data_IF_602603220199
#
_entry.id   IF_602603220199
#
_cell.length_a   1.000
_cell.length_b   1.000
_cell.length_c   1.000
_cell.angle_alpha   90.00
_cell.angle_beta   90.00
_cell.angle_gamma   90.00
#
_symmetry.space_group_name_H-M   'P 1'
#
loop_
_entity.id
_entity.type
_entity.pdbx_description
1 polymer ?
#
# COMPACT_ATOMS: atom_id res chain seq x y z
N UNK A 1 25.49 25.31 -3.03
CA UNK A 1 25.47 23.86 -2.38
C UNK A 1 24.04 23.27 -2.72
N UNK A 2 23.20 23.53 -2.06
CA UNK A 2 21.88 23.40 -3.25
C UNK A 2 21.49 22.95 -4.58
N UNK A 3 21.42 24.24 -5.15
CA UNK A 3 21.08 24.70 -6.88
C UNK A 3 22.54 23.39 -7.47
N UNK A 4 23.42 23.47 -6.91
CA UNK A 4 24.83 22.38 -7.46
C UNK A 4 24.39 21.04 -6.93
N UNK A 5 23.41 20.52 -6.15
CA UNK A 5 23.08 19.44 -5.57
C UNK A 5 21.67 18.81 -6.85
N UNK A 6 20.53 20.01 -6.87
CA UNK A 6 20.02 19.30 -7.77
C UNK A 6 20.15 19.39 -9.68
N UNK A 7 21.46 20.25 -9.54
CA UNK A 7 21.83 19.89 -11.16
C UNK A 7 22.79 18.54 -11.62
N UNK A 8 23.10 18.43 -10.12
CA UNK A 8 24.31 16.64 -10.21
C UNK A 8 23.09 15.47 -10.60
N UNK A 9 21.65 15.64 -9.84
CA UNK A 9 20.74 14.98 -10.15
C UNK A 9 20.43 14.75 -11.29
N UNK A 10 20.22 15.27 -12.11
CA UNK A 10 20.11 15.33 -13.64
C UNK A 10 21.16 15.42 -14.89
N UNK A 11 22.00 15.91 -14.07
CA UNK A 11 23.41 16.00 -15.67
C UNK A 11 23.50 14.99 -16.04
N UNK A 12 23.63 13.86 -15.29
CA UNK A 12 24.03 12.37 -16.06
C UNK A 12 23.31 11.76 -16.33
N UNK A 13 21.51 11.99 -16.31
CA UNK A 13 20.25 11.08 -16.54
C UNK A 13 20.85 10.18 -17.80
N UNK A 14 20.78 11.54 -19.21
CA UNK A 14 21.01 11.29 -20.24
C UNK A 14 21.80 10.13 -20.77
N UNK A 15 23.24 10.24 -20.93
CA UNK A 15 24.46 9.01 -20.62
C UNK A 15 23.77 7.93 -20.28
N UNK A 16 23.59 7.97 -18.65
CA UNK A 16 22.69 6.84 -18.06
C UNK A 16 21.78 5.77 -18.42
N UNK A 17 20.61 6.98 -19.40
CA UNK A 17 19.68 6.13 -20.61
C UNK A 17 20.77 5.15 -21.67
N UNK A 18 21.82 6.28 -22.00
CA UNK A 18 21.80 5.82 -23.30
C UNK A 18 22.82 4.10 -22.96
N UNK A 19 23.70 4.46 -21.68
CA UNK A 19 24.23 3.16 -21.23
C UNK A 19 23.38 1.92 -21.28
N UNK A 20 22.36 2.07 -19.98
CA UNK A 20 21.24 1.41 -19.75
C UNK A 20 20.92 0.59 -20.95
N UNK A 21 20.04 1.91 -22.17
CA UNK A 21 19.22 0.80 -23.07
C UNK A 21 20.25 0.37 -24.27
N UNK A 22 22.10 0.31 -24.12
CA UNK A 22 22.55 -0.71 -24.65
C UNK A 22 22.13 -1.91 -24.47
N UNK A 23 22.57 -2.00 -22.93
CA UNK A 23 22.80 -3.09 -22.05
C UNK A 23 21.10 -4.17 -22.26
N UNK A 24 19.89 -3.49 -22.37
CA UNK A 24 19.22 -3.95 -22.55
C UNK A 24 18.47 -4.02 -23.74
N UNK A 25 19.31 -3.56 -24.98
CA UNK A 25 19.59 -4.38 -26.40
C UNK A 25 20.01 -5.44 -26.17
N UNK A 26 21.13 -5.70 -26.00
CA UNK A 26 22.50 -6.42 -25.72
C UNK A 26 21.65 -8.05 -25.16
N UNK A 27 20.39 -7.80 -23.65
CA UNK A 27 19.73 -8.78 -23.36
C UNK A 27 18.49 -9.12 -23.98
N UNK A 28 18.04 -8.35 -25.00
CA UNK A 28 16.67 -8.96 -25.38
C UNK A 28 15.67 -8.32 -24.44
N UNK A 29 15.28 -7.22 -24.02
CA UNK A 29 14.62 -6.64 -23.19
C UNK A 29 14.62 -5.60 -23.52
N UNK A 30 14.92 -4.67 -24.06
CA UNK A 30 14.27 -3.26 -24.77
C UNK A 30 12.84 -3.19 -24.95
N UNK A 31 12.29 -3.94 -25.12
CA UNK A 31 10.75 -4.16 -25.75
C UNK A 31 10.18 -4.05 -24.22
N UNK A 32 10.49 -5.35 -23.20
CA UNK A 32 10.11 -5.17 -21.91
C UNK A 32 9.88 -4.05 -21.08
N UNK A 33 11.48 -3.05 -21.49
CA UNK A 33 11.38 -2.13 -20.66
C UNK A 33 10.26 -0.91 -21.17
N UNK A 34 10.36 -1.12 -22.27
CA UNK A 34 9.48 0.19 -23.48
C UNK A 34 8.22 -0.21 -22.53
N UNK A 35 7.53 -1.62 -22.90
CA UNK A 35 6.17 -1.59 -21.61
C UNK A 35 6.09 -1.24 -20.02
N UNK A 36 7.20 -1.54 -19.44
CA UNK A 36 6.89 -0.75 -18.07
C UNK A 36 7.06 0.52 -17.88
N UNK A 37 7.58 1.71 -18.98
CA UNK A 37 8.07 2.73 -18.97
C UNK A 37 6.51 3.54 -19.38
N UNK A 38 6.14 2.72 -20.24
CA UNK A 38 4.49 2.78 -21.08
C UNK A 38 3.21 2.49 -19.80
N UNK A 39 3.91 1.58 -18.56
CA UNK A 39 2.94 1.26 -17.73
C UNK A 39 2.88 2.83 -16.47
N UNK A 40 4.52 3.05 -15.98
CA UNK A 40 4.34 4.24 -15.43
C UNK A 40 3.74 5.17 -16.10
N UNK A 41 4.15 5.84 -17.33
CA UNK A 41 3.82 7.10 -17.72
C UNK A 41 2.30 6.74 -17.80
N UNK A 42 1.46 6.46 -17.99
CA UNK A 42 -0.09 6.20 -17.95
C UNK A 42 -0.83 5.68 -16.84
N UNK A 43 -0.51 5.08 -15.63
CA UNK A 43 -0.71 4.40 -14.40
C UNK A 43 -1.29 6.11 -13.73
N UNK A 44 -2.92 5.72 -13.49
CA UNK A 44 -3.25 6.72 -12.55
C UNK A 44 -3.21 6.14 -11.18
N UNK A 45 -2.19 6.73 -10.61
CA UNK A 45 -1.86 6.60 -8.72
C UNK A 45 -3.29 6.64 -8.33
N UNK A 46 -3.40 5.37 -7.64
CA UNK A 46 -4.89 5.16 -6.81
C UNK A 46 -5.16 6.13 -5.70
N UNK A 47 -6.60 6.67 -6.00
CA UNK A 47 -7.05 7.41 -4.87
C UNK A 47 -6.48 7.33 -3.80
N UNK A 48 -6.03 8.37 -3.07
CA UNK A 48 -5.44 8.18 -1.90
C UNK A 48 -6.26 7.48 -0.54
N UNK A 49 -5.87 6.35 -0.23
CA UNK A 49 -7.00 5.48 0.60
C UNK A 49 -8.03 6.54 1.54
N UNK A 50 -9.20 5.94 1.49
CA UNK A 50 -10.46 6.93 1.73
C UNK A 50 -10.23 7.15 3.49
N UNK A 51 -10.02 6.30 4.36
CA UNK A 51 -9.50 6.12 5.93
C UNK A 51 -7.69 6.22 6.16
N UNK A 52 -7.46 7.30 5.80
CA UNK A 52 -5.69 7.68 6.25
C UNK A 52 -5.78 7.29 7.96
N UNK A 53 -6.57 8.19 8.27
CA UNK A 53 -6.54 8.19 10.04
C UNK A 53 -6.43 6.42 10.56
N UNK A 54 -6.50 5.53 9.68
CA UNK A 54 -6.03 4.16 10.21
C UNK A 54 -4.79 4.16 10.09
N UNK A 55 -3.82 4.77 9.75
CA UNK A 55 -2.80 4.33 9.67
C UNK A 55 -2.08 5.39 10.47
N UNK A 56 -2.60 6.01 11.31
CA UNK A 56 -2.17 6.83 12.60
C UNK A 56 -0.75 5.82 13.31
N UNK A 57 0.31 6.50 13.40
CA UNK A 57 0.98 5.48 14.63
C UNK A 57 0.70 5.32 15.77
N UNK A 58 0.55 4.03 16.32
CA UNK A 58 -0.12 3.77 17.73
C UNK A 58 -1.47 3.90 18.07
N UNK A 59 -2.22 3.71 16.60
CA UNK A 59 -3.43 3.38 16.53
C UNK A 59 -4.08 1.73 16.87
N UNK A 60 -2.95 0.87 16.56
CA UNK A 60 -2.87 -0.54 17.09
C UNK A 60 -3.09 -0.64 18.61
N UNK A 61 -3.03 0.19 19.28
CA UNK A 61 -3.41 -0.01 20.54
C UNK A 61 -4.56 0.66 21.16
N UNK A 62 -5.80 1.07 20.35
CA UNK A 62 -7.08 1.54 20.34
C UNK A 62 -7.85 0.41 20.14
N UNK A 63 -8.33 -0.22 20.66
CA UNK A 63 -9.28 -1.20 20.69
C UNK A 63 -10.92 -0.74 19.97
N UNK A 64 -11.17 -0.18 20.80
CA UNK A 64 -12.71 0.54 20.99
C UNK A 64 -12.97 1.49 19.90
N UNK A 65 -14.16 1.10 19.21
CA UNK A 65 -14.97 1.84 17.97
C UNK A 65 -15.04 3.43 18.58
N UNK A 66 -15.53 3.57 20.02
CA UNK A 66 -15.76 5.06 20.17
C UNK A 66 -14.20 5.69 20.72
N UNK A 67 -13.33 5.64 20.89
CA UNK A 67 -11.90 5.96 21.16
C UNK A 67 -11.44 6.26 19.40
N UNK A 68 -11.50 5.07 18.56
CA UNK A 68 -11.31 5.38 16.95
C UNK A 68 -12.10 6.26 16.22
N UNK A 69 -13.34 6.59 16.75
CA UNK A 69 -14.16 7.97 16.12
C UNK A 69 -13.40 9.17 17.07
N UNK A 70 -12.48 9.30 18.19
CA UNK A 70 -11.86 10.12 18.18
C UNK A 70 -10.94 10.68 17.59
N UNK A 71 -9.70 9.45 17.50
CA UNK A 71 -8.69 9.70 16.39
C UNK A 71 -9.19 10.18 15.11
N UNK A 72 -10.26 9.52 14.50
CA UNK A 72 -10.39 9.74 12.84
C UNK A 72 -10.69 11.13 13.00
N UNK A 73 -11.47 12.27 14.20
CA UNK A 73 -11.94 13.51 14.31
C UNK A 73 -10.82 14.42 14.75
N UNK A 74 -9.88 13.93 15.20
CA UNK A 74 -8.37 14.54 15.60
C UNK A 74 -7.61 14.80 14.31
N UNK A 75 -7.43 13.30 13.64
CA UNK A 75 -6.55 13.24 12.73
C UNK A 75 -7.09 13.89 11.43
N UNK A 76 -8.40 13.99 11.22
CA UNK A 76 -9.26 14.94 10.28
C UNK A 76 -8.62 16.55 10.34
N UNK A 77 -8.93 17.03 11.26
CA UNK A 77 -8.83 18.32 11.90
C UNK A 77 -7.46 18.46 11.62
N UNK A 78 -6.59 17.89 11.78
CA UNK A 78 -5.15 17.91 11.27
C UNK A 78 -4.99 18.24 9.95
N UNK A 79 -5.08 17.38 9.54
CA UNK A 79 -5.45 17.20 7.88
C UNK A 79 -5.70 18.75 7.68
N UNK A 80 -7.03 18.92 7.97
CA UNK A 80 -7.48 20.23 7.00
C UNK A 80 -6.74 21.51 7.84
N UNK A 81 -6.14 22.26 9.14
CA UNK A 81 -5.26 22.74 9.10
C UNK A 81 -4.00 22.45 8.39
N UNK A 82 -3.46 21.51 8.18
CA UNK A 82 -1.81 21.00 7.57
C UNK A 82 -2.70 21.49 5.81
N UNK A 83 -3.56 21.22 5.15
CA UNK A 83 -3.74 21.77 4.29
C UNK A 83 -3.52 23.12 3.72
N UNK A 84 -4.42 23.86 4.76
CA UNK A 84 -4.72 25.32 4.89
C UNK A 84 -3.50 25.90 5.06
N UNK A 85 -2.15 25.68 5.81
CA UNK A 85 -1.87 25.87 6.21
C UNK A 85 0.02 25.97 5.23
N UNK A 86 -0.39 24.67 4.33
CA UNK A 86 0.98 24.32 3.60
C UNK A 86 1.72 23.65 4.68
N UNK A 87 1.34 23.11 5.41
CA UNK A 87 2.45 22.55 6.54
C UNK A 87 2.15 21.06 6.33
N UNK A 88 3.42 20.06 7.08
CA UNK A 88 3.32 18.28 7.16
C UNK A 88 2.26 18.58 8.37
N UNK A 89 1.50 17.84 8.02
CA UNK A 89 0.60 17.10 9.40
C UNK A 89 1.21 17.15 10.61
N UNK A 90 2.33 16.46 10.58
CA UNK A 90 3.02 16.02 11.68
C UNK A 90 3.70 17.12 12.63
N UNK A 91 4.17 18.52 11.79
CA UNK A 91 4.67 19.49 12.46
C UNK A 91 3.09 20.19 13.29
N UNK A 92 2.01 19.96 12.85
CA UNK A 92 0.68 20.60 13.28
C UNK A 92 0.33 19.61 14.49
N UNK A 93 0.05 18.55 14.69
CA UNK A 93 0.17 17.70 15.81
C UNK A 93 0.97 16.17 15.39
N UNK A 94 1.69 16.00 16.52
CA UNK A 94 2.22 14.39 15.47
C UNK A 94 1.24 13.38 16.45
N UNK A 95 1.69 11.84 15.92
CA UNK A 95 -0.03 10.90 16.14
C UNK A 95 0.37 10.57 17.42
N UNK A 96 1.29 10.41 18.56
CA UNK A 96 1.31 10.25 19.20
C UNK A 96 0.74 10.89 20.43
N UNK A 97 0.34 12.46 19.76
CA UNK A 97 -0.84 13.38 20.86
C UNK A 97 -1.73 12.78 20.48
N UNK A 98 -1.89 12.77 19.49
CA UNK A 98 -4.00 11.93 18.82
C UNK A 98 -4.16 10.79 19.48
N UNK A 99 -3.46 9.92 19.74
CA UNK A 99 -3.83 8.99 20.12
C UNK A 99 -3.93 9.48 21.95
N UNK A 100 -2.94 9.61 22.65
CA UNK A 100 -3.20 10.20 23.65
C UNK A 100 -4.35 10.98 24.06
N UNK A 101 -4.77 12.11 23.55
CA UNK A 101 -5.78 12.65 23.33
C UNK A 101 -6.87 11.89 23.27
N UNK A 102 -6.89 10.91 22.37
CA UNK A 102 -8.33 10.33 22.25
C UNK A 102 -8.10 8.89 23.52
N UNK A 103 -6.96 8.82 23.19
CA UNK A 103 -7.43 7.71 24.70
C UNK A 103 -7.74 8.19 26.53
N UNK A 104 -7.18 9.39 26.45
CA UNK A 104 -7.73 10.32 27.93
C UNK A 104 -9.17 10.90 27.58
N UNK A 105 -9.28 11.05 26.44
CA UNK A 105 -10.53 11.50 26.29
C UNK A 105 -10.90 13.06 26.95
N UNK A 106 -10.42 13.95 27.09
CA UNK A 106 -10.81 14.85 27.85
C UNK A 106 -11.86 15.93 27.46
N UNK A 107 -12.33 16.12 28.12
CA UNK A 107 -14.13 17.40 28.73
C UNK A 107 -13.35 18.72 28.39
N UNK A 108 -12.79 19.35 28.94
CA UNK A 108 -11.99 20.42 29.61
C UNK A 108 -10.87 20.74 28.53
N UNK A 109 -10.53 22.23 28.35
CA UNK A 109 -9.31 22.81 28.08
C UNK A 109 -8.00 22.20 28.86
N UNK A 110 -8.45 22.66 30.34
CA UNK A 110 -7.67 22.52 31.50
C UNK A 110 -7.30 20.59 31.64
N UNK A 111 -8.11 19.85 31.13
CA UNK A 111 -7.74 18.65 30.74
C UNK A 111 -6.77 18.40 30.13
N UNK A 112 -6.99 18.85 28.32
CA UNK A 112 -6.76 18.75 27.26
C UNK A 112 -5.26 19.27 27.10
N UNK A 113 -4.53 20.65 27.92
CA UNK A 113 -3.74 21.32 28.11
C UNK A 113 -2.56 20.43 29.26
N UNK A 114 -3.19 19.74 30.41
CA UNK A 114 -2.36 18.80 31.14
C UNK A 114 -1.84 18.24 30.07
N UNK A 115 -2.63 17.32 28.88
CA UNK A 115 -1.50 16.28 28.23
C UNK A 115 -0.17 16.43 27.73
N UNK A 116 0.86 15.71 27.37
CA UNK A 116 2.10 15.95 26.80
C UNK A 116 1.62 16.65 25.11
N UNK A 117 2.53 17.33 24.62
CA UNK A 117 2.32 18.12 23.66
C UNK A 117 1.22 19.47 23.41
N UNK A 118 0.21 19.34 24.45
CA UNK A 118 -0.99 19.80 24.12
C UNK A 118 -0.82 21.33 25.23
N UNK A 119 0.36 21.25 25.92
CA UNK A 119 1.10 22.02 26.83
C UNK A 119 2.00 23.47 26.01
N UNK A 120 1.98 23.24 25.16
CA UNK A 120 2.91 24.08 24.56
C UNK A 120 2.41 25.34 23.78
N UNK A 121 2.77 26.74 24.17
CA UNK A 121 2.54 27.49 23.21
C UNK A 121 1.69 27.93 22.73
N UNK A 122 1.78 27.22 21.24
CA UNK A 122 1.34 26.65 19.90
C UNK A 122 -0.16 25.57 20.09
N UNK A 123 -0.31 25.26 20.60
CA UNK A 123 -1.32 24.24 20.96
C UNK A 123 -2.56 24.79 21.89
N UNK A 124 -1.67 24.99 22.95
CA UNK A 124 -2.76 26.09 23.97
C UNK A 124 -3.53 27.05 22.97
N UNK A 125 -2.77 27.78 22.57
CA UNK A 125 -4.23 28.74 21.23
C UNK A 125 -4.55 27.76 20.17
N UNK A 126 -4.50 26.56 20.22
CA UNK A 126 -5.42 25.54 19.30
C UNK A 126 -6.67 25.12 20.11
N UNK A 127 -6.54 24.80 21.68
CA UNK A 127 -7.20 23.74 22.67
C UNK A 127 -8.34 23.77 22.00
N UNK A 128 -9.10 24.72 21.74
CA UNK A 128 -10.55 24.72 21.88
C UNK A 128 -10.53 23.55 20.77
N UNK A 129 -10.16 23.87 19.44
CA UNK A 129 -10.21 23.17 17.98
C UNK A 129 -9.97 21.95 18.00
N UNK A 130 -8.97 21.34 18.92
CA UNK A 130 -9.00 20.31 19.32
C UNK A 130 -9.73 19.66 20.58
N UNK A 131 -10.42 20.45 20.87
CA UNK A 131 -11.21 19.99 22.27
C UNK A 131 -12.79 20.14 21.19
N UNK A 132 -13.03 20.64 20.38
CA UNK A 132 -13.87 20.34 19.40
C UNK A 132 -14.37 19.45 18.42
N UNK A 133 -12.90 18.77 18.29
CA UNK A 133 -12.83 17.05 17.24
C UNK A 133 -13.16 16.40 18.16
N UNK A 134 -12.74 16.47 19.41
CA UNK A 134 -13.09 15.40 20.54
C UNK A 134 -14.35 15.22 20.71
N UNK A 135 -15.11 16.48 20.55
CA UNK A 135 -16.13 16.60 20.73
C UNK A 135 -17.53 16.02 19.70
N UNK A 136 -16.90 16.45 18.39
CA UNK A 136 -17.69 15.99 16.80
C UNK A 136 -16.98 14.18 17.59
N UNK A 137 -16.24 13.80 17.60
CA UNK A 137 -15.81 12.19 17.52
C UNK A 137 -16.74 11.67 18.66
N UNK A 138 -17.07 12.03 19.95
CA UNK A 138 -18.32 11.78 20.77
C UNK A 138 -19.17 11.28 20.43
N UNK A 139 -19.72 12.39 19.43
CA UNK A 139 -21.18 12.72 18.85
C UNK A 139 -21.27 11.60 17.35
N UNK A 140 -20.53 11.27 17.30
CA UNK A 140 -20.08 10.91 15.36
C UNK A 140 -20.32 9.48 15.93
N UNK A 141 -21.00 8.37 14.80
CA UNK A 141 -20.79 6.77 14.65
C UNK A 141 -19.30 6.60 14.83
N UNK A 142 -19.32 5.44 15.74
CA UNK A 142 -18.22 4.67 15.45
C UNK A 142 -17.72 3.90 14.26
N UNK A 143 -16.67 4.02 14.09
CA UNK A 143 -16.41 3.23 12.98
C UNK A 143 -16.20 2.06 13.16
N UNK A 144 -16.00 1.01 11.95
CA UNK A 144 -15.81 -0.04 12.03
C UNK A 144 -14.22 -0.83 12.63
N UNK A 145 -14.43 -1.35 13.46
CA UNK A 145 -12.85 -1.56 14.43
C UNK A 145 -11.83 -2.23 13.54
N UNK A 146 -12.50 -3.12 12.80
CA UNK A 146 -11.38 -3.45 11.27
C UNK A 146 -12.14 -3.12 10.16
N UNK A 147 -10.93 -2.34 9.06
CA UNK A 147 -10.99 -2.57 8.04
C UNK A 147 -11.62 -3.61 7.24
N UNK A 148 -12.50 -3.94 6.15
CA UNK A 148 -12.45 -4.77 5.19
C UNK A 148 -11.06 -5.41 4.17
N UNK A 149 -10.57 -6.34 4.79
CA UNK A 149 -9.47 -7.05 3.83
C UNK A 149 -10.28 -7.40 2.45
N UNK A 150 -9.73 -6.36 1.76
CA UNK A 150 -9.71 -6.19 0.06
C UNK A 150 -8.83 -7.34 -0.66
N UNK A 151 -8.67 -8.43 -0.04
CA UNK A 151 -7.50 -9.21 -0.45
C UNK A 151 -7.42 -10.90 0.54
N UNK A 152 -6.73 -11.61 -0.24
CA UNK A 152 -6.44 -12.31 0.90
C UNK A 152 -5.34 -12.08 2.13
N UNK A 153 -5.74 -13.50 2.80
CA UNK A 153 -5.44 -12.91 4.10
C UNK A 153 -3.80 -13.38 4.33
N UNK A 154 -2.81 -12.94 5.28
CA UNK A 154 -1.49 -13.48 5.34
C UNK A 154 -1.49 -14.93 4.89
N UNK A 155 0.01 -15.32 3.89
CA UNK A 155 -0.11 -16.64 2.82
C UNK A 155 0.48 -17.81 4.55
N UNK A 156 1.17 -17.20 5.79
CA UNK A 156 1.03 -18.12 6.82
C UNK A 156 -0.08 -18.76 7.22
N UNK A 157 -1.01 -18.05 6.80
CA UNK A 157 -2.65 -18.19 7.64
C UNK A 157 -3.55 -19.32 6.38
N UNK A 158 -2.52 -19.69 5.18
CA UNK A 158 -3.44 -20.17 4.07
C UNK A 158 -3.26 -22.29 4.34
N UNK A 159 -2.36 -22.20 4.69
CA UNK A 159 -2.11 -23.71 5.09
C UNK A 159 -3.40 -24.38 6.02
N UNK A 160 -3.84 -23.66 6.87
CA UNK A 160 -5.14 -23.83 8.00
C UNK A 160 -6.55 -23.48 7.25
N UNK A 161 -6.54 -22.44 6.59
CA UNK A 161 -7.87 -21.86 5.85
C UNK A 161 -8.36 -22.48 4.47
N UNK A 162 -7.25 -22.50 3.71
CA UNK A 162 -7.79 -22.75 2.73
C UNK A 162 -6.24 -23.77 1.97
N UNK A 163 -6.02 -25.05 2.03
CA UNK A 163 -5.01 -26.00 1.96
C UNK A 163 -4.23 -25.62 0.59
N UNK A 164 -5.66 -25.85 -0.43
CA UNK A 164 -5.50 -25.90 -1.45
C UNK A 164 -4.79 -24.54 -2.40
N UNK A 165 -5.62 -23.35 -1.78
CA UNK A 165 -4.28 -22.56 -2.39
C UNK A 165 -3.12 -22.49 -1.54
N UNK A 166 -2.69 -22.73 -1.04
CA UNK A 166 -1.14 -22.87 -0.26
C UNK A 166 -0.75 -23.52 -1.06
N UNK A 167 -0.69 -24.81 -1.72
CA UNK A 167 -0.38 -25.86 -2.59
C UNK A 167 0.00 -25.01 -3.71
N UNK A 168 -0.79 -24.38 -4.62
CA UNK A 168 -1.11 -23.52 -5.66
C UNK A 168 -0.22 -22.25 -5.44
N UNK A 169 -0.61 -21.93 -4.24
CA UNK A 169 0.77 -20.60 -4.42
C UNK A 169 2.36 -21.11 -4.27
N UNK A 170 2.54 -21.94 -3.66
CA UNK A 170 3.68 -22.80 -3.68
C UNK A 170 4.28 -23.17 -4.89
N UNK A 171 3.63 -23.83 -5.68
CA UNK A 171 3.55 -24.04 -7.15
C UNK A 171 3.97 -23.07 -8.14
N UNK A 172 3.27 -22.41 -7.86
CA UNK A 172 3.22 -20.82 -8.83
C UNK A 172 4.47 -19.99 -8.45
N UNK A 173 4.61 -20.19 -7.10
CA UNK A 173 6.35 -19.46 -6.90
C UNK A 173 7.01 -20.31 -7.48
N UNK A 174 7.31 -21.12 -7.32
CA UNK A 174 7.94 -22.60 -7.95
C UNK A 174 8.70 -22.38 -9.53
N UNK A 175 7.56 -22.04 -10.08
CA UNK A 175 7.65 -21.69 -11.65
C UNK A 175 8.53 -20.42 -11.71
N UNK A 176 7.56 -19.16 -10.97
CA UNK A 176 8.16 -17.98 -10.91
C UNK A 176 9.31 -17.46 -11.25
N UNK A 177 9.75 -18.46 -10.01
CA UNK A 177 11.45 -18.31 -9.27
C UNK A 177 12.48 -19.20 -10.84
N UNK A 178 11.99 -19.92 -11.09
CA UNK A 178 12.35 -20.74 -12.59
C UNK A 178 12.60 -19.78 -13.25
N UNK A 179 11.16 -19.07 -14.02
CA UNK A 179 11.22 -18.28 -15.28
C UNK A 179 12.03 -17.20 -14.74
N UNK A 180 12.65 -16.53 -13.48
CA UNK A 180 13.06 -15.55 -12.90
C UNK A 180 14.92 -15.75 -13.22
N UNK A 181 15.01 -17.07 -13.19
CA UNK A 181 16.45 -17.45 -13.22
C UNK A 181 16.81 -17.01 -14.86
N UNK A 182 16.10 -18.17 -15.66
CA UNK A 182 15.99 -18.13 -16.56
C UNK A 182 16.40 -16.96 -17.93
N UNK A 183 15.37 -15.94 -17.39
CA UNK A 183 15.35 -14.57 -17.94
C UNK A 183 16.57 -13.70 -17.11
N UNK A 184 17.06 -13.86 -16.26
CA UNK A 184 17.84 -13.07 -15.35
C UNK A 184 17.14 -11.99 -14.90
N UNK A 185 16.05 -11.87 -14.58
CA UNK A 185 15.05 -10.70 -13.68
C UNK A 185 14.81 -11.38 -12.57
N UNK A 186 14.62 -10.33 -11.45
CA UNK A 186 14.25 -10.49 -10.18
C UNK A 186 12.67 -11.09 -10.23
N UNK A 187 12.11 -12.12 -9.47
CA UNK A 187 10.84 -12.39 -9.60
C UNK A 187 10.17 -11.37 -9.29
N UNK A 188 9.92 -10.13 -8.73
CA UNK A 188 9.20 -9.47 -7.76
C UNK A 188 8.65 -8.46 -9.45
N UNK A 189 10.15 -8.15 -9.93
CA UNK A 189 9.87 -7.45 -11.09
C UNK A 189 9.09 -8.43 -12.55
N UNK A 190 9.20 -9.91 -12.67
CA UNK A 190 8.21 -10.45 -13.16
C UNK A 190 6.83 -10.51 -12.95
N UNK A 191 6.40 -10.85 -12.13
CA UNK A 191 4.81 -10.70 -11.52
C UNK A 191 4.43 -9.99 -9.93
N UNK A 192 4.30 -8.87 -10.11
CA UNK A 192 4.01 -8.75 -8.31
C UNK A 192 3.17 -9.82 -7.21
N UNK A 193 4.17 -9.87 -6.32
CA UNK A 193 3.67 -10.91 -5.34
C UNK A 193 1.90 -11.03 -4.83
N UNK A 194 1.33 -9.60 -5.04
CA UNK A 194 0.42 -9.36 -4.66
C UNK A 194 -0.84 -10.10 -5.72
N UNK A 195 -0.50 -9.87 -7.11
CA UNK A 195 -1.37 -10.76 -8.45
C UNK A 195 -1.25 -12.42 -8.22
N UNK A 196 -0.03 -12.62 -7.79
CA UNK A 196 0.18 -14.37 -8.13
C UNK A 196 -0.88 -14.87 -6.76
N UNK A 197 -0.71 -13.98 -5.65
CA UNK A 197 -1.52 -14.30 -4.41
C UNK A 197 -2.70 -14.53 -4.90
N UNK A 198 -3.37 -13.18 -5.38
CA UNK A 198 -5.12 -13.21 -5.30
C UNK A 198 -5.20 -14.24 -6.45
N UNK A 199 -4.52 -14.46 -7.18
CA UNK A 199 -4.71 -15.59 -8.50
C UNK A 199 -5.06 -17.25 -7.81
N UNK A 200 -4.14 -16.81 -7.12
CA UNK A 200 -4.21 -18.44 -6.25
C UNK A 200 -5.16 -18.36 -5.10
N UNK A 201 -5.34 -17.47 -4.62
CA UNK A 201 -6.98 -17.52 -3.44
C UNK A 201 -7.76 -17.88 -4.26
N UNK A 202 -8.42 -16.88 -5.02
CA UNK A 202 -9.79 -16.93 -5.81
C UNK A 202 -9.49 -17.65 -6.95
N UNK A 203 -8.57 -18.40 -7.78
CA UNK A 203 -8.79 -19.34 -8.35
C UNK A 203 -10.12 -20.78 -8.27
N UNK A 204 -10.46 -20.94 -9.32
CA UNK A 204 -11.45 -21.88 -9.55
C UNK A 204 -10.64 -23.47 -10.51
N UNK A 205 -10.90 -24.24 -10.74
CA UNK A 205 -10.97 -25.08 -11.77
C UNK A 205 -11.45 -24.69 -12.97
N UNK A 206 -11.20 -24.89 -14.18
CA UNK A 206 -11.16 -24.87 -15.69
C UNK A 206 -10.60 -25.27 -16.19
N UNK A 207 -12.02 -25.57 -17.44
CA UNK A 207 -11.21 -26.45 -18.72
C UNK A 207 -10.09 -25.75 -19.20
N UNK A 208 -9.67 -24.18 -19.14
CA UNK A 208 -9.13 -23.48 -19.98
C UNK A 208 -8.38 -22.58 -19.18
N UNK A 209 -7.08 -23.52 -18.09
CA UNK A 209 -6.20 -22.53 -17.15
C UNK A 209 -5.03 -21.47 -18.00
N UNK A 210 -5.07 -21.55 -19.13
CA UNK A 210 -4.06 -20.49 -19.83
C UNK A 210 -5.39 -19.40 -20.22
N UNK A 211 -6.35 -19.43 -20.69
CA UNK A 211 -7.09 -18.46 -20.91
C UNK A 211 -7.63 -17.45 -19.90
N UNK A 212 -8.26 -18.61 -18.64
CA UNK A 212 -8.17 -17.73 -17.28
C UNK A 212 -7.13 -16.87 -16.34
N UNK A 213 -6.11 -17.62 -16.33
CA UNK A 213 -4.81 -16.91 -16.29
C UNK A 213 -4.45 -15.73 -17.27
N UNK A 214 -4.73 -15.40 -18.66
CA UNK A 214 -4.35 -14.75 -19.28
C UNK A 214 -5.07 -13.01 -18.89
N UNK A 215 -6.85 -13.51 -18.53
CA UNK A 215 -7.83 -12.43 -18.54
C UNK A 215 -7.45 -12.15 -17.15
N UNK A 216 -7.29 -12.40 -16.17
CA UNK A 216 -6.87 -12.16 -14.57
C UNK A 216 -5.50 -11.52 -14.60
N UNK A 217 -4.65 -11.38 -15.17
CA UNK A 217 -3.60 -10.92 -15.39
C UNK A 217 -3.64 -9.51 -16.10
N UNK A 218 -4.71 -9.44 -17.37
CA UNK A 218 -5.19 -8.72 -17.76
C UNK A 218 -5.95 -7.56 -16.94
N UNK A 219 -6.83 -7.76 -16.41
CA UNK A 219 -7.99 -7.20 -14.96
C UNK A 219 -6.75 -6.65 -14.23
N UNK A 220 -5.69 -7.49 -14.00
CA UNK A 220 -4.46 -6.97 -12.98
C UNK A 220 -3.47 -5.86 -13.77
N UNK A 221 -3.48 -5.73 -14.97
CA UNK A 221 -2.88 -4.35 -15.26
C UNK A 221 -1.05 -5.32 -15.41
N UNK A 222 -1.06 -6.44 -16.05
CA UNK A 222 0.06 -6.93 -16.17
C UNK A 222 0.29 -6.81 -18.03
N UNK A 223 1.81 -6.33 -17.84
CA UNK A 223 2.40 -6.43 -19.07
C UNK A 223 2.27 -6.95 -20.16
N UNK A 224 1.84 -7.06 -21.42
CA UNK A 224 1.83 -8.05 -22.33
C UNK A 224 2.77 -9.06 -22.33
N UNK A 225 4.41 -8.18 -22.15
CA UNK A 225 5.68 -8.99 -21.97
C UNK A 225 5.56 -10.08 -20.80
N UNK A 226 4.62 -9.59 -19.66
CA UNK A 226 5.10 -10.61 -18.31
C UNK A 226 4.09 -11.60 -18.56
N UNK A 227 2.67 -11.10 -18.84
CA UNK A 227 1.62 -12.56 -19.71
C UNK A 227 1.86 -13.10 -20.13
N UNK A 228 2.92 -12.98 -21.32
CA UNK A 228 3.32 -14.20 -22.60
C UNK A 228 4.60 -14.88 -21.68
N UNK A 229 5.20 -14.27 -20.58
CA UNK A 229 6.27 -14.99 -20.22
C UNK A 229 5.70 -15.95 -18.84
N UNK A 230 4.58 -15.33 -18.40
CA UNK A 230 4.07 -16.32 -17.13
C UNK A 230 2.60 -16.63 -17.22
N UNK A 231 1.87 -16.92 -18.11
CA UNK A 231 0.73 -16.94 -18.25
C UNK A 231 0.99 -19.01 -18.90
N UNK A 232 1.87 -19.40 -19.24
CA UNK A 232 1.34 -20.63 -19.47
C UNK A 232 2.69 -21.46 -18.08
N UNK A 233 3.66 -20.83 -17.65
CA UNK A 233 3.99 -21.52 -16.05
C UNK A 233 2.57 -21.72 -15.19
N UNK A 234 2.16 -20.12 -15.07
CA UNK A 234 1.16 -20.08 -13.78
C UNK A 234 0.05 -21.22 -14.23
N UNK A 235 -0.26 -21.30 -15.25
CA UNK A 235 -1.05 -22.43 -15.95
C UNK A 235 -1.26 -24.00 -15.69
N UNK A 236 0.09 -23.86 -15.85
CA UNK A 236 0.58 -25.40 -15.44
C UNK A 236 1.08 -25.43 -13.51
N UNK A 237 1.68 -24.72 -13.30
CA UNK A 237 1.28 -24.71 -11.44
C UNK A 237 -0.59 -24.92 -11.06
N UNK A 238 -1.64 -24.22 -11.58
CA UNK A 238 -2.63 -24.06 -11.19
C UNK A 238 -3.62 -24.92 -11.79
N UNK A 239 -3.68 -25.92 -13.24
CA UNK A 239 -3.83 -27.05 -13.55
C UNK A 239 -3.28 -28.45 -12.13
N UNK A 240 -2.28 -28.22 -11.79
CA UNK A 240 -1.95 -29.45 -11.04
C UNK A 240 -3.07 -29.80 -9.82
N UNK A 241 -3.42 -30.90 -9.99
CA UNK A 241 -5.22 -30.85 -8.47
C UNK A 241 -4.02 -31.07 -7.14
N UNK A 242 -4.21 -29.97 -6.35
CA UNK A 242 -3.91 -29.99 -4.99
C UNK A 242 -3.72 -31.49 -4.02
N UNK A 243 -2.76 -32.66 -4.07
CA UNK A 243 -2.75 -33.42 -3.35
C UNK A 243 -3.10 -33.64 -1.94
#
# INVERSE_FOLDING_TARGET
>A
EWLNYAALDVEVLVDLREAIAAVLREQGKSDWARQEFEYIRTIEASPTRRDRWRRTSGIHKVRDPRTLALVRELWTTRDQIARRRDIAPGRILPDSAIISAATTNPDSIEKLTALPIFGGSKQRRSAQVWLDALARGRASDPPDAQEPSTGPPPASRWARRKPEAAVRLEAARAELVELAQQVSVPSENILSPEIVRRLCWDWQPTDDPVAAVDAFLTDSAARQWQRELTVPALARALATPAQ
#
